data_IF_244105409278
#
_entry.id   IF_244105409278
#
_cell.length_a   1.000
_cell.length_b   1.000
_cell.length_c   1.000
_cell.angle_alpha   90.00
_cell.angle_beta   90.00
_cell.angle_gamma   90.00
#
_symmetry.space_group_name_H-M   'P 1'
#
loop_
_entity.id
_entity.type
_entity.pdbx_description
1 polymer ?
#
# COMPACT_ATOMS: atom_id res chain seq x y z
N UNK A 1 -1.18 -1.17 37.45
CA UNK A 1 -1.04 -1.20 36.40
C UNK A 1 0.58 -0.82 36.09
N UNK A 2 1.61 -1.19 35.41
CA UNK A 2 3.02 -1.22 35.29
C UNK A 2 3.36 0.40 34.55
N UNK A 3 3.47 1.53 35.34
CA UNK A 3 4.27 2.88 34.77
C UNK A 3 5.06 2.55 33.90
N UNK A 4 4.69 2.18 32.08
CA UNK A 4 5.75 1.87 31.06
C UNK A 4 6.71 3.31 31.04
N UNK A 5 7.79 3.05 31.10
CA UNK A 5 8.57 4.09 31.43
C UNK A 5 8.75 5.13 30.30
N UNK A 6 8.77 6.25 30.49
CA UNK A 6 8.94 7.53 29.38
C UNK A 6 10.05 7.82 29.41
N UNK A 7 11.39 6.98 30.03
CA UNK A 7 12.86 7.67 29.97
C UNK A 7 13.00 6.69 28.11
N UNK A 8 13.64 7.33 27.32
CA UNK A 8 13.87 6.45 26.10
C UNK A 8 15.21 5.57 26.55
N UNK A 9 15.90 5.82 27.16
CA UNK A 9 17.28 4.99 27.71
C UNK A 9 17.15 4.15 28.56
N UNK A 10 15.63 3.28 28.86
CA UNK A 10 14.94 2.40 29.32
C UNK A 10 14.06 1.66 28.19
N UNK A 11 13.95 2.47 27.35
CA UNK A 11 12.90 1.46 26.50
C UNK A 11 13.54 0.38 25.55
N UNK A 12 13.17 -0.68 25.72
CA UNK A 12 13.92 -2.19 24.67
C UNK A 12 13.27 -2.11 23.60
N UNK A 13 12.01 -2.08 23.26
CA UNK A 13 11.55 -1.97 21.97
C UNK A 13 12.05 -0.73 21.15
N UNK A 14 12.73 -1.54 20.10
CA UNK A 14 13.21 -0.75 18.80
C UNK A 14 12.02 -0.88 17.92
N UNK A 15 11.42 0.75 18.00
CA UNK A 15 10.49 0.63 17.24
C UNK A 15 10.84 1.00 15.34
N UNK A 16 10.14 1.16 14.81
CA UNK A 16 9.98 1.24 13.00
C UNK A 16 9.94 2.46 13.00
N UNK A 17 11.76 2.79 11.76
CA UNK A 17 11.21 4.14 11.32
C UNK A 17 11.54 4.92 12.25
N UNK A 18 11.67 5.05 13.63
CA UNK A 18 12.35 5.81 14.32
C UNK A 18 13.27 6.49 14.26
N UNK A 19 13.52 7.81 14.37
CA UNK A 19 14.74 8.60 15.12
C UNK A 19 15.51 8.35 16.11
N UNK A 20 16.14 8.16 16.71
CA UNK A 20 17.05 8.80 18.20
C UNK A 20 16.48 9.57 18.98
N UNK A 21 16.02 9.23 20.13
CA UNK A 21 15.53 10.54 20.84
C UNK A 21 14.02 10.83 20.18
N UNK A 22 13.25 9.87 19.08
CA UNK A 22 11.85 10.82 19.10
C UNK A 22 11.21 10.31 20.09
N UNK A 23 9.74 11.47 20.95
CA UNK A 23 9.23 10.55 21.25
C UNK A 23 7.82 9.70 21.36
N UNK A 24 7.33 9.27 22.18
CA UNK A 24 6.58 7.93 22.07
C UNK A 24 5.20 8.45 22.35
N UNK A 25 4.32 7.63 21.48
CA UNK A 25 2.61 8.06 21.58
C UNK A 25 2.42 6.29 21.91
N UNK A 26 2.09 6.12 23.47
CA UNK A 26 1.40 4.98 23.32
C UNK A 26 -0.25 4.48 23.16
N UNK A 27 -0.53 4.03 22.24
CA UNK A 27 -1.94 3.55 22.15
C UNK A 27 -2.30 2.32 22.79
N UNK A 28 -3.30 2.61 23.38
CA UNK A 28 -3.90 1.99 24.77
C UNK A 28 -4.91 0.68 24.00
N UNK A 29 -5.92 2.48 23.76
CA UNK A 29 -7.46 1.59 23.22
C UNK A 29 -7.88 2.33 21.71
N UNK A 30 -8.92 1.68 21.03
CA UNK A 30 -9.20 2.11 19.38
C UNK A 30 -11.01 1.64 19.57
N UNK A 31 -11.60 2.24 18.91
CA UNK A 31 -13.03 1.80 18.54
C UNK A 31 -13.24 2.94 17.60
N UNK A 32 -14.18 2.30 16.35
CA UNK A 32 -14.73 3.10 15.30
C UNK A 32 -13.71 3.71 14.43
N UNK A 33 -13.89 4.24 14.24
CA UNK A 33 -12.42 5.78 13.82
C UNK A 33 -11.27 6.36 14.54
N UNK A 34 -11.60 5.94 15.69
CA UNK A 34 -10.45 6.69 16.38
C UNK A 34 -9.72 5.85 17.59
N UNK A 35 -8.64 6.28 17.91
CA UNK A 35 -7.46 5.85 18.84
C UNK A 35 -7.78 6.78 20.03
N UNK A 36 -7.08 5.84 20.76
CA UNK A 36 -6.65 6.81 22.03
C UNK A 36 -5.62 6.20 22.94
N UNK A 37 -5.02 7.27 23.06
CA UNK A 37 -3.28 7.30 23.78
C UNK A 37 -3.23 7.09 25.38
N UNK A 38 -2.27 6.72 26.47
CA UNK A 38 -2.71 6.05 27.40
C UNK A 38 -3.01 7.55 28.68
N UNK A 39 -2.61 8.63 28.05
CA UNK A 39 -3.15 9.80 28.66
C UNK A 39 -4.71 10.35 28.38
N UNK A 40 -5.20 9.73 27.76
CA UNK A 40 -6.83 9.75 27.48
C UNK A 40 -7.37 10.61 26.39
N UNK A 41 -6.17 10.86 25.86
CA UNK A 41 -6.58 12.07 24.31
C UNK A 41 -7.13 10.74 23.85
N UNK A 42 -8.24 11.56 22.69
CA UNK A 42 -8.31 11.24 21.02
C UNK A 42 -8.38 11.60 20.27
N UNK A 43 -7.60 10.37 19.44
CA UNK A 43 -7.21 11.17 17.69
C UNK A 43 -8.51 10.47 16.66
N UNK A 44 -8.67 11.04 15.72
CA UNK A 44 -9.39 10.74 14.98
C UNK A 44 -8.26 9.96 14.28
N UNK A 45 -8.36 8.29 13.52
CA UNK A 45 -7.69 7.86 12.59
C UNK A 45 -7.87 7.98 11.57
N UNK A 46 -7.26 9.37 10.53
CA UNK A 46 -7.32 9.29 9.47
C UNK A 46 -6.31 8.62 8.50
N UNK A 47 -5.58 7.63 8.74
CA UNK A 47 -4.80 6.80 8.02
C UNK A 47 -4.75 5.31 8.23
N UNK A 48 -6.13 4.91 9.13
CA UNK A 48 -6.37 3.15 8.97
C UNK A 48 -4.74 2.89 9.75
N UNK A 49 -4.21 3.47 10.95
CA UNK A 49 -2.73 3.30 11.20
C UNK A 49 -1.69 3.20 10.04
N UNK A 50 -1.98 1.73 9.64
CA UNK A 50 -0.26 2.12 8.25
C UNK A 50 -0.88 1.71 7.21
N UNK A 51 -2.76 2.31 6.67
CA UNK A 51 -3.54 2.03 5.54
C UNK A 51 -4.12 0.52 5.30
N UNK A 52 -4.14 -0.18 6.67
CA UNK A 52 -4.30 -1.29 6.82
C UNK A 52 -5.42 -1.71 7.80
N UNK A 53 -5.97 -0.89 8.67
CA UNK A 53 -7.07 -1.14 9.29
C UNK A 53 -8.23 -0.48 8.60
N UNK A 54 -9.02 -1.67 7.49
CA UNK A 54 -9.92 -0.83 6.72
C UNK A 54 -11.14 -0.92 7.16
N UNK A 55 -11.41 -1.77 7.92
CA UNK A 55 -12.66 -2.17 8.75
C UNK A 55 -13.12 -1.46 10.09
N UNK A 56 -12.51 -0.32 10.20
CA UNK A 56 -12.06 0.47 11.78
C UNK A 56 -11.84 -0.74 12.34
N UNK A 57 -11.91 -0.24 13.79
CA UNK A 57 -11.51 -0.67 15.42
C UNK A 57 -12.60 -1.41 15.88
N UNK A 58 -13.30 -1.58 15.22
CA UNK A 58 -14.88 -2.59 15.74
C UNK A 58 -15.96 -1.72 16.50
N UNK A 59 -16.32 -2.24 17.33
CA UNK A 59 -16.55 -3.26 18.14
C UNK A 59 -16.84 -4.67 16.87
N UNK A 60 -16.05 -5.67 16.39
CA UNK A 60 -16.61 -6.59 15.49
C UNK A 60 -16.48 -8.11 16.60
N UNK A 61 -17.02 -8.39 17.34
CA UNK A 61 -17.31 -9.40 18.12
C UNK A 61 -16.90 -11.08 17.31
N UNK A 62 -18.06 -11.56 16.27
CA UNK A 62 -17.20 -12.14 15.32
C UNK A 62 -16.06 -12.29 15.36
N UNK A 63 -15.04 -11.29 14.65
CA UNK A 63 -13.23 -11.83 14.33
C UNK A 63 -12.94 -11.95 15.58
N UNK A 64 -13.13 -11.40 17.15
CA UNK A 64 -12.56 -12.21 18.13
C UNK A 64 -13.22 -13.74 18.49
N UNK A 65 -14.34 -13.90 17.64
CA UNK A 65 -14.75 -15.32 18.30
C UNK A 65 -14.39 -16.28 17.19
N UNK A 66 -14.02 -15.72 16.03
CA UNK A 66 -13.33 -16.57 14.94
C UNK A 66 -11.68 -17.06 15.27
N UNK A 67 -11.18 -16.10 15.79
CA UNK A 67 -9.92 -15.72 16.53
C UNK A 67 -9.85 -16.98 17.66
N UNK A 68 -10.54 -17.14 18.70
CA UNK A 68 -11.25 -17.78 20.01
C UNK A 68 -10.73 -19.37 19.72
N UNK A 69 -12.00 -19.57 18.67
CA UNK A 69 -12.75 -20.95 18.41
C UNK A 69 -11.17 -21.55 17.67
N UNK A 70 -10.51 -20.56 16.51
CA UNK A 70 -9.40 -21.23 15.79
C UNK A 70 -8.26 -21.33 16.68
N UNK A 71 -7.90 -20.75 17.77
CA UNK A 71 -6.61 -20.76 18.66
C UNK A 71 -7.22 -22.30 19.90
N UNK A 72 -8.44 -22.75 19.92
CA UNK A 72 -8.91 -23.69 21.06
C UNK A 72 -8.85 -24.73 20.22
N UNK A 73 -9.22 -24.72 18.46
CA UNK A 73 -8.79 -26.19 17.68
C UNK A 73 -8.22 -26.58 17.93
N UNK A 74 -7.26 -25.35 16.81
CA UNK A 74 -5.68 -25.75 16.49
C UNK A 74 -5.31 -24.49 15.99
N UNK A 75 -4.47 -23.93 17.48
CA UNK A 75 -3.39 -22.60 17.24
C UNK A 75 -2.64 -22.53 16.41
N UNK A 76 -1.65 -23.83 16.02
CA UNK A 76 -0.84 -23.37 14.43
C UNK A 76 -0.87 -25.06 13.96
N UNK A 77 -0.87 -24.93 12.63
CA UNK A 77 0.07 -26.21 11.71
C UNK A 77 0.79 -25.63 10.68
N UNK A 78 1.32 -26.06 9.96
CA UNK A 78 2.42 -25.82 8.56
C UNK A 78 1.35 -26.00 7.56
N UNK A 79 1.30 -25.43 6.04
CA UNK A 79 0.96 -25.29 5.38
C UNK A 79 2.20 -25.84 4.07
N UNK A 80 3.02 -26.58 4.79
CA UNK A 80 4.00 -26.80 3.92
C UNK A 80 4.34 -28.64 3.71
N UNK A 81 5.07 -28.89 2.47
CA UNK A 81 5.15 -30.57 2.32
C UNK A 81 3.55 -31.51 2.29
N UNK A 82 2.91 -30.85 1.66
CA UNK A 82 1.42 -31.82 1.54
C UNK A 82 0.34 -31.22 2.59
N UNK A 83 0.40 -30.48 3.62
CA UNK A 83 -0.19 -29.97 4.67
C UNK A 83 -0.29 -29.25 4.05
N UNK A 84 -2.39 -29.32 4.77
CA UNK A 84 -3.30 -27.46 4.58
C UNK A 84 -3.86 -27.47 5.58
N UNK A 85 -4.42 -26.17 6.07
CA UNK A 85 -5.46 -26.36 7.61
C UNK A 85 -6.86 -25.65 6.70
N UNK A 86 -7.95 -26.03 7.18
CA UNK A 86 -9.16 -25.79 6.91
C UNK A 86 -9.29 -24.60 6.65
N UNK A 87 -9.23 -23.77 7.47
CA UNK A 87 -9.18 -21.95 7.10
C UNK A 87 -8.45 -21.51 5.93
N UNK A 88 -7.07 -22.15 5.90
CA UNK A 88 -6.69 -21.79 4.75
C UNK A 88 -6.98 -21.90 3.41
N UNK A 89 -7.61 -23.43 3.38
CA UNK A 89 -8.12 -23.85 2.03
C UNK A 89 -9.40 -22.67 1.94
N UNK A 90 -10.42 -22.73 2.95
CA UNK A 90 -11.57 -21.95 2.87
C UNK A 90 -11.23 -20.48 2.68
N UNK A 91 -10.32 -19.56 2.56
CA UNK A 91 -9.54 -18.35 2.52
C UNK A 91 -9.36 -18.31 0.83
N UNK A 92 -8.67 -19.22 0.55
CA UNK A 92 -8.10 -19.54 -0.75
C UNK A 92 -9.13 -19.66 -1.73
N UNK A 93 -9.96 -20.45 -1.30
CA UNK A 93 -11.43 -20.23 -2.09
C UNK A 93 -12.07 -19.35 -2.07
N UNK A 94 -12.37 -18.62 -0.98
CA UNK A 94 -13.52 -17.26 -0.72
C UNK A 94 -12.87 -16.28 -1.67
N UNK A 95 -11.32 -16.03 -1.51
CA UNK A 95 -10.47 -14.96 -2.44
C UNK A 95 -11.11 -15.28 -3.76
N UNK A 96 -10.76 -16.35 -4.37
CA UNK A 96 -11.22 -16.62 -6.16
C UNK A 96 -12.13 -16.12 -6.29
N UNK A 97 -13.26 -16.10 -5.24
CA UNK A 97 -14.69 -15.47 -5.53
C UNK A 97 -14.78 -13.76 -5.81
N UNK A 98 -13.93 -13.42 -5.21
CA UNK A 98 -13.04 -11.80 -4.69
C UNK A 98 -12.30 -11.33 -6.24
N UNK A 99 -11.39 -12.02 -6.69
CA UNK A 99 -10.19 -11.53 -6.84
C UNK A 99 -10.46 -11.30 -8.41
N UNK A 100 -10.19 -10.28 -9.50
CA UNK A 100 -10.33 -9.73 -10.43
C UNK A 100 -9.69 -10.89 -11.97
N UNK A 101 -9.39 -11.81 -11.61
CA UNK A 101 -8.29 -12.49 -12.45
C UNK A 101 -8.86 -14.39 -11.93
N UNK A 102 -8.72 -14.67 -12.88
CA UNK A 102 -8.53 -16.38 -13.20
C UNK A 102 -7.26 -16.59 -12.13
N UNK A 103 -7.68 -17.04 -11.53
CA UNK A 103 -6.79 -17.85 -9.83
C UNK A 103 -6.31 -18.92 -10.20
N UNK A 104 -5.20 -19.43 -10.36
CA UNK A 104 -4.36 -20.60 -10.31
C UNK A 104 -3.65 -20.97 -9.11
N UNK A 105 -2.81 -20.33 -8.41
CA UNK A 105 -2.92 -20.78 -7.03
C UNK A 105 -2.83 -18.96 -6.09
N UNK A 106 -2.93 -19.46 -4.57
CA UNK A 106 -2.55 -18.25 -3.97
C UNK A 106 -1.44 -18.83 -2.78
N UNK A 107 -0.75 -18.17 -2.45
CA UNK A 107 0.65 -18.44 -1.86
C UNK A 107 0.64 -17.56 -0.63
N UNK A 108 0.13 -17.93 0.69
CA UNK A 108 -0.26 -17.18 1.84
C UNK A 108 1.31 -17.00 2.53
N UNK A 109 1.53 -15.74 2.87
CA UNK A 109 3.06 -15.16 3.66
C UNK A 109 2.43 -14.45 4.87
N UNK A 110 2.95 -13.91 5.98
CA UNK A 110 2.63 -13.56 7.16
C UNK A 110 2.90 -11.24 6.51
N UNK A 111 2.79 -11.29 5.51
CA UNK A 111 2.42 -9.73 5.22
C UNK A 111 3.22 -9.55 4.13
N UNK A 112 2.94 -8.04 4.10
CA UNK A 112 3.11 -7.38 2.42
C UNK A 112 4.63 -7.23 1.43
N UNK A 113 5.61 -7.28 2.18
CA UNK A 113 7.19 -7.64 2.28
C UNK A 113 7.23 -9.09 1.82
N UNK A 114 6.81 -9.80 2.40
CA UNK A 114 6.82 -11.30 2.22
C UNK A 114 6.46 -11.69 0.96
N UNK A 115 4.60 -10.94 0.55
CA UNK A 115 4.56 -11.14 -0.54
C UNK A 115 5.01 -10.78 -1.80
N UNK A 116 5.35 -9.55 -1.69
CA UNK A 116 6.35 -9.19 -2.90
C UNK A 116 8.11 -9.78 -3.05
N UNK A 117 8.80 -10.60 -1.88
CA UNK A 117 9.71 -11.28 -1.88
C UNK A 117 9.52 -12.25 -2.74
N UNK A 118 8.30 -13.26 -2.32
CA UNK A 118 7.59 -14.13 -2.90
C UNK A 118 7.08 -14.00 -4.24
N UNK A 119 6.42 -12.82 -5.12
CA UNK A 119 6.34 -12.37 -6.19
C UNK A 119 7.60 -12.37 -6.85
N UNK A 120 8.34 -11.64 -6.15
CA UNK A 120 10.04 -11.91 -7.27
C UNK A 120 10.39 -13.48 -7.76
N UNK A 121 10.63 -14.09 -6.23
CA UNK A 121 10.84 -15.58 -6.61
C UNK A 121 10.02 -16.25 -7.59
N UNK A 122 8.74 -16.00 -7.47
CA UNK A 122 7.98 -16.91 -8.33
C UNK A 122 8.26 -16.25 -9.83
N UNK A 123 8.71 -15.03 -10.35
CA UNK A 123 8.49 -14.34 -11.68
C UNK A 123 10.08 -15.14 -12.04
N UNK A 124 10.70 -15.46 -11.14
CA UNK A 124 12.22 -15.91 -11.83
C UNK A 124 12.02 -17.24 -11.94
N UNK A 125 11.54 -17.85 -11.18
CA UNK A 125 11.55 -19.07 -11.07
C UNK A 125 10.26 -19.65 -12.66
N UNK A 126 9.71 -19.15 -12.60
CA UNK A 126 8.60 -19.03 -13.91
C UNK A 126 9.64 -18.49 -14.98
N UNK A 127 10.50 -18.48 -15.03
CA UNK A 127 11.03 -17.85 -16.32
C UNK A 127 12.30 -19.08 -16.69
N UNK A 128 12.42 -19.34 -15.71
CA UNK A 128 13.76 -20.63 -15.38
C UNK A 128 12.94 -21.77 -15.96
N UNK A 129 12.29 -21.96 -15.47
CA UNK A 129 11.22 -23.34 -15.67
C UNK A 129 10.85 -23.40 -17.25
N UNK A 130 10.61 -22.54 -17.85
CA UNK A 130 10.37 -21.98 -19.56
C UNK A 130 11.75 -21.66 -20.10
N UNK A 131 12.71 -22.02 -19.70
CA UNK A 131 14.36 -21.93 -20.54
C UNK A 131 14.42 -20.66 -20.30
N UNK A 132 14.07 -19.35 -19.93
CA UNK A 132 14.42 -18.32 -19.58
C UNK A 132 15.39 -18.03 -18.59
N UNK A 133 16.72 -18.24 -18.39
CA UNK A 133 17.31 -18.50 -17.40
C UNK A 133 17.80 -16.89 -16.69
N UNK A 134 18.01 -16.25 -17.88
CA UNK A 134 18.96 -15.37 -17.79
C UNK A 134 18.04 -13.84 -17.12
N UNK A 135 16.39 -14.25 -17.39
CA UNK A 135 15.39 -13.20 -17.03
C UNK A 135 15.61 -12.83 -15.45
N UNK A 136 15.90 -12.25 -14.67
CA UNK A 136 16.27 -11.78 -13.57
C UNK A 136 15.83 -10.58 -12.63
N UNK A 137 15.92 -9.63 -13.83
CA UNK A 137 16.07 -8.10 -13.41
C UNK A 137 14.33 -7.59 -13.24
N UNK A 138 14.29 -6.71 -13.01
CA UNK A 138 12.42 -6.05 -12.24
C UNK A 138 12.61 -4.29 -12.67
N UNK A 139 11.98 -4.13 -13.21
CA UNK A 139 10.91 -2.91 -13.29
C UNK A 139 10.05 -1.94 -12.30
N UNK A 140 10.03 -1.28 -11.62
CA UNK A 140 9.55 -0.58 -10.63
C UNK A 140 9.43 0.49 -11.40
N UNK A 141 8.60 1.74 -10.38
CA UNK A 141 8.39 3.31 -10.53
C UNK A 141 9.44 3.84 -9.56
N UNK A 142 9.87 5.24 -9.95
CA UNK A 142 11.03 6.21 -9.06
C UNK A 142 9.41 6.33 -7.72
N UNK A 143 10.19 6.60 -6.65
CA UNK A 143 9.81 6.83 -5.41
C UNK A 143 8.65 5.59 -4.81
N UNK A 144 8.38 4.17 -5.26
CA UNK A 144 7.38 3.49 -5.25
C UNK A 144 8.04 2.78 -3.49
N UNK A 145 7.05 2.69 -3.38
CA UNK A 145 6.98 1.32 -2.11
C UNK A 145 6.52 0.05 -2.54
N UNK A 146 7.44 -1.26 -1.65
CA UNK A 146 7.08 -2.30 -1.80
C UNK A 146 7.52 -2.96 -0.61
N UNK A 147 7.33 -2.87 0.15
CA UNK A 147 8.15 -3.15 1.48
C UNK A 147 9.91 -2.94 1.87
N UNK A 148 9.91 -3.94 2.91
CA UNK A 148 11.23 -3.33 3.80
C UNK A 148 12.43 -4.62 3.65
N UNK A 149 12.08 -6.07 3.15
CA UNK A 149 12.54 -6.97 3.35
C UNK A 149 13.81 -6.92 2.04
N UNK A 150 15.06 -7.52 2.13
CA UNK A 150 16.20 -7.14 1.20
C UNK A 150 15.58 -7.26 0.08
N UNK A 151 14.67 -7.74 -0.53
CA UNK A 151 14.57 -8.02 -2.25
C UNK A 151 13.23 -6.85 -2.40
N UNK A 152 12.26 -6.72 -1.44
CA UNK A 152 11.26 -5.77 -1.52
C UNK A 152 12.15 -4.67 -1.66
N UNK A 153 12.75 -4.22 -0.81
CA UNK A 153 13.51 -2.99 -0.48
C UNK A 153 14.58 -2.92 -1.92
N UNK A 154 14.65 -3.52 -2.33
CA UNK A 154 15.74 -3.72 -3.42
C UNK A 154 15.04 -2.99 -4.61
N UNK A 155 13.45 -3.10 -4.96
CA UNK A 155 12.55 -2.56 -5.97
C UNK A 155 11.77 -1.46 -5.10
N UNK A 156 12.13 -1.32 -4.49
CA UNK A 156 11.60 0.35 -3.95
C UNK A 156 12.26 1.64 -4.82
N UNK A 157 11.93 2.72 -4.71
CA UNK A 157 12.11 3.66 -6.41
C UNK A 157 12.25 5.14 -4.86
N UNK A 158 11.86 4.83 -3.78
CA UNK A 158 13.13 5.80 -3.26
C UNK A 158 14.67 5.52 -2.37
N UNK A 159 15.48 6.44 -2.87
CA UNK A 159 16.70 6.08 -2.69
C UNK A 159 17.21 6.45 -0.69
N UNK A 160 16.23 7.29 -0.22
CA UNK A 160 16.09 7.61 1.09
C UNK A 160 15.99 6.19 2.00
N UNK A 161 15.22 5.05 1.34
CA UNK A 161 14.79 3.76 2.38
C UNK A 161 15.71 3.15 1.83
N UNK A 162 15.93 2.83 0.68
CA UNK A 162 17.72 1.96 0.10
C UNK A 162 18.88 2.61 1.13
N UNK A 163 19.43 3.58 0.77
CA UNK A 163 20.67 4.07 1.31
C UNK A 163 21.33 3.98 2.63
N UNK A 164 20.94 3.04 3.57
CA UNK A 164 21.29 2.34 4.73
C UNK A 164 21.75 0.92 4.55
N UNK A 165 21.15 0.39 3.46
CA UNK A 165 21.41 -1.43 3.40
C UNK A 165 21.97 -1.33 1.92
N UNK A 166 22.39 -0.84 1.01
CA UNK A 166 23.31 -1.01 0.39
C UNK A 166 24.86 -1.57 0.37
N UNK A 167 24.95 -2.72 -0.28
CA UNK A 167 24.32 -2.79 -1.86
C UNK A 167 23.53 -3.74 -1.78
N UNK A 168 22.09 -3.81 -2.56
CA UNK A 168 20.88 -4.56 -2.30
C UNK A 168 21.13 -5.32 -3.28
N UNK A 169 19.68 -6.39 -3.83
CA UNK A 169 19.85 -7.00 -5.06
C UNK A 169 19.89 -6.30 -6.38
N UNK A 170 21.05 -6.43 -7.51
CA UNK A 170 21.28 -5.89 -8.46
C UNK A 170 19.88 -6.69 -9.59
N UNK A 171 20.16 -5.85 -10.41
CA UNK A 171 19.07 -5.42 -11.77
C UNK A 171 17.53 -5.23 -11.19
N UNK A 172 17.73 -4.22 -10.16
CA UNK A 172 16.52 -3.80 -9.96
C UNK A 172 16.11 -1.79 -10.46
N UNK A 173 15.16 -1.92 -11.47
CA UNK A 173 15.38 -0.73 -12.23
C UNK A 173 14.04 -0.47 -11.94
N UNK A 174 14.35 1.55 -12.61
CA UNK A 174 12.75 2.34 -12.32
C UNK A 174 12.64 3.50 -12.85
N UNK A 175 11.38 2.72 -13.77
CA UNK A 175 10.69 3.89 -14.55
C UNK A 175 10.21 5.25 -14.14
N UNK A 176 9.83 6.23 -14.58
CA UNK A 176 9.22 7.52 -14.11
C UNK A 176 7.94 7.29 -13.37
N UNK A 177 7.15 8.10 -12.92
CA UNK A 177 5.94 7.62 -12.30
C UNK A 177 5.01 8.12 -12.77
N UNK A 178 3.44 8.09 -13.00
CA UNK A 178 2.68 8.74 -13.91
C UNK A 178 2.22 10.08 -13.32
N UNK A 179 3.11 10.69 -12.76
CA UNK A 179 2.67 11.88 -11.83
C UNK A 179 2.25 13.45 -13.23
N UNK A 180 1.28 13.17 -13.22
CA UNK A 180 0.51 14.22 -13.97
C UNK A 180 0.94 15.68 -13.97
N UNK A 181 0.42 16.07 -12.35
CA UNK A 181 0.63 17.43 -11.75
C UNK A 181 2.29 18.01 -12.02
N UNK A 182 3.70 17.14 -12.10
CA UNK A 182 4.77 17.47 -12.16
C UNK A 182 5.51 16.45 -13.68
N UNK A 183 4.55 16.10 -14.49
CA UNK A 183 4.79 15.12 -15.70
C UNK A 183 6.13 15.94 -16.47
N UNK A 184 7.03 15.55 -16.64
CA UNK A 184 8.20 16.16 -17.53
C UNK A 184 7.68 16.32 -19.10
N UNK A 185 6.79 15.44 -19.27
CA UNK A 185 6.67 14.97 -20.92
C UNK A 185 5.14 15.40 -21.19
N UNK A 186 3.97 15.65 -20.35
CA UNK A 186 2.74 16.46 -20.55
C UNK A 186 1.88 16.93 -19.44
N UNK A 187 2.94 17.72 -18.68
CA UNK A 187 2.25 18.65 -17.33
C UNK A 187 1.14 19.67 -18.00
N UNK A 188 1.94 20.35 -19.35
CA UNK A 188 1.79 21.75 -19.69
C UNK A 188 0.82 21.50 -20.75
N UNK A 189 0.70 20.25 -21.36
CA UNK A 189 -0.52 19.58 -22.35
C UNK A 189 -1.56 19.49 -22.05
N UNK A 190 -2.76 19.46 -22.98
CA UNK A 190 -4.51 18.93 -22.64
C UNK A 190 -4.51 17.55 -22.36
N UNK A 191 -3.53 17.13 -22.65
CA UNK A 191 -3.58 15.28 -22.38
C UNK A 191 -2.56 14.54 -22.32
N UNK A 192 -2.49 13.67 -21.75
CA UNK A 192 -1.64 13.04 -21.42
C UNK A 192 -1.23 12.15 -22.70
N UNK A 193 0.60 11.80 -22.93
CA UNK A 193 1.09 11.16 -24.14
C UNK A 193 1.43 9.49 -23.66
N UNK A 194 1.14 9.34 -22.15
CA UNK A 194 1.65 8.12 -21.90
C UNK A 194 3.41 7.84 -21.99
N UNK A 195 4.31 8.62 -22.19
CA UNK A 195 5.46 8.45 -22.40
C UNK A 195 6.02 7.85 -20.89
N UNK A 196 5.73 8.00 -19.99
CA UNK A 196 6.10 7.66 -18.57
C UNK A 196 5.64 6.21 -18.89
N UNK A 197 5.17 5.30 -19.19
CA UNK A 197 5.02 4.21 -19.91
C UNK A 197 5.70 3.69 -20.76
N UNK A 198 6.44 4.55 -21.82
CA UNK A 198 6.48 4.06 -22.79
C UNK A 198 8.27 4.42 -22.41
N UNK A 199 8.48 4.98 -21.42
CA UNK A 199 9.65 5.02 -20.84
C UNK A 199 9.80 3.23 -19.90
N UNK A 200 9.29 2.45 -19.31
CA UNK A 200 9.66 1.46 -19.15
C UNK A 200 9.75 0.40 -20.50
N UNK A 201 9.66 0.75 -22.02
CA UNK A 201 9.12 -0.06 -22.97
C UNK A 201 11.38 0.08 -23.17
N UNK A 202 11.44 1.51 -22.76
CA UNK A 202 12.77 1.76 -23.93
C UNK A 202 13.63 1.22 -22.63
N UNK A 203 13.66 1.02 -21.10
CA UNK A 203 14.14 0.50 -19.89
C UNK A 203 14.34 -1.45 -19.95
N UNK A 204 13.54 -1.67 -20.85
CA UNK A 204 13.70 -2.97 -21.00
C UNK A 204 14.22 -3.34 -22.41
N UNK A 205 14.28 -2.59 -23.55
CA UNK A 205 15.05 -2.83 -24.45
C UNK A 205 16.24 -2.33 -24.50
N UNK A 206 16.83 -1.26 -23.31
CA UNK A 206 18.25 -1.11 -23.25
C UNK A 206 19.00 -1.77 -21.86
N UNK A 207 17.96 -2.48 -21.26
CA UNK A 207 18.77 -3.42 -20.21
C UNK A 207 18.80 -5.01 -21.16
N UNK A 208 18.30 -5.49 -22.05
CA UNK A 208 18.28 -6.60 -22.76
C UNK A 208 16.66 -7.42 -22.70
N UNK A 209 15.73 -7.00 -23.31
CA UNK A 209 14.48 -7.78 -22.63
C UNK A 209 14.35 -9.16 -22.33
N UNK A 210 15.30 -9.88 -22.82
CA UNK A 210 15.41 -11.67 -22.51
C UNK A 210 16.04 -11.01 -21.01
N UNK A 211 16.63 -10.15 -20.39
CA UNK A 211 16.87 -10.38 -18.99
C UNK A 211 16.24 -9.99 -17.92
N UNK A 212 14.80 -9.26 -17.91
CA UNK A 212 14.26 -8.86 -17.65
C UNK A 212 13.03 -9.92 -17.06
N UNK A 213 12.37 -9.49 -15.92
CA UNK A 213 11.40 -11.36 -15.26
C UNK A 213 10.21 -10.44 -15.29
N UNK A 214 9.93 -9.47 -14.81
CA UNK A 214 8.91 -8.31 -14.43
C UNK A 214 8.83 -6.95 -14.45
N UNK A 215 7.63 -6.31 -14.18
CA UNK A 215 6.87 -5.31 -13.79
C UNK A 215 6.14 -5.31 -13.04
N UNK A 216 6.72 -4.54 -11.86
CA UNK A 216 5.80 -4.17 -10.34
C UNK A 216 5.49 -3.32 -10.48
N UNK A 217 3.74 -2.73 -10.62
CA UNK A 217 3.60 -1.23 -9.93
C UNK A 217 1.95 -1.77 -8.79
N UNK A 218 2.40 -0.89 -7.77
CA UNK A 218 0.99 0.03 -7.37
C UNK A 218 0.17 0.50 -8.48
N UNK A 219 -1.36 -0.03 -8.14
CA UNK A 219 -2.12 0.56 -8.98
C UNK A 219 -2.41 2.19 -8.44
N UNK A 220 -2.69 2.51 -7.25
CA UNK A 220 -2.45 4.12 -6.71
C UNK A 220 -0.82 3.83 -5.97
N UNK A 221 -0.09 4.86 -6.27
CA UNK A 221 1.29 4.45 -5.93
C UNK A 221 1.10 5.45 -4.60
N UNK A 222 1.62 4.75 -3.42
CA UNK A 222 1.69 5.38 -2.35
C UNK A 222 2.60 6.44 -2.48
N UNK A 223 3.78 5.91 -2.32
CA UNK A 223 4.72 6.95 -2.04
C UNK A 223 4.74 8.19 -2.86
N UNK A 224 4.95 9.64 -2.63
CA UNK A 224 5.05 10.48 -3.58
C UNK A 224 3.62 11.34 -3.81
N UNK A 225 3.04 10.80 -3.15
CA UNK A 225 1.65 10.95 -2.32
C UNK A 225 0.27 10.34 -3.66
N UNK A 226 -0.16 8.90 -2.92
CA UNK A 226 -1.28 8.58 -3.95
C UNK A 226 -1.26 9.00 -4.89
N UNK A 227 -0.31 8.53 -6.26
CA UNK A 227 -0.56 8.86 -7.67
C UNK A 227 -1.21 7.85 -8.37
N UNK A 228 -2.24 8.76 -9.01
CA UNK A 228 -3.30 8.12 -9.93
C UNK A 228 -2.67 7.61 -11.08
N UNK A 229 -3.04 6.54 -12.02
CA UNK A 229 -2.64 6.51 -13.42
C UNK A 229 -3.34 7.56 -13.93
N UNK A 230 -3.07 8.20 -14.76
CA UNK A 230 -3.59 8.62 -16.40
C UNK A 230 -4.59 6.92 -17.11
N UNK A 231 -5.80 7.85 -17.51
CA UNK A 231 -6.70 6.44 -18.58
C UNK A 231 -5.75 6.00 -19.70
N UNK A 232 -5.70 4.88 -19.76
CA UNK A 232 -4.62 4.02 -20.52
C UNK A 232 -3.17 3.86 -20.56
N UNK A 233 -2.80 4.47 -19.06
CA UNK A 233 -1.55 3.68 -18.89
C UNK A 233 -1.09 2.01 -18.16
N UNK A 234 -2.19 1.72 -17.59
CA UNK A 234 -2.22 0.35 -17.50
C UNK A 234 -2.17 -0.31 -18.46
N UNK A 235 -3.28 0.00 -19.78
CA UNK A 235 -3.57 -0.97 -20.88
C UNK A 235 -1.92 -0.64 -21.63
N UNK A 236 -1.02 0.30 -21.20
CA UNK A 236 0.06 0.60 -22.49
C UNK A 236 0.91 -0.35 -21.51
N UNK A 237 1.36 -0.73 -20.30
CA UNK A 237 2.13 -1.30 -19.36
C UNK A 237 1.80 -2.86 -19.62
N UNK A 238 0.32 -3.12 -19.90
CA UNK A 238 0.28 -4.98 -20.49
C UNK A 238 0.91 -5.15 -21.91
N UNK A 239 0.55 -4.40 -22.47
CA UNK A 239 1.52 -3.93 -24.10
C UNK A 239 2.58 -4.91 -24.20
N UNK A 240 3.75 -3.66 -23.39
CA UNK A 240 4.75 -3.81 -22.89
C UNK A 240 5.28 -5.14 -22.65
N UNK A 241 4.46 -5.63 -21.37
CA UNK A 241 5.09 -6.80 -21.00
C UNK A 241 4.91 -7.41 -21.91
N UNK A 242 3.64 -7.81 -22.68
CA UNK A 242 3.28 -8.95 -23.66
C UNK A 242 4.30 -8.97 -24.76
N UNK A 243 4.47 -7.88 -25.33
CA UNK A 243 5.67 -7.50 -26.28
C UNK A 243 6.71 -8.01 -25.88
N UNK A 244 7.23 -8.10 -24.41
CA UNK A 244 8.64 -8.78 -24.27
C UNK A 244 8.79 -9.47 -23.53
N UNK A 245 7.56 -10.34 -23.50
CA UNK A 245 7.19 -11.47 -22.34
C UNK A 245 7.54 -11.59 -20.96
N UNK A 246 7.20 -10.50 -20.52
CA UNK A 246 7.27 -9.78 -19.10
C UNK A 246 6.23 -10.45 -18.01
N UNK A 247 6.04 -10.27 -17.24
CA UNK A 247 5.22 -10.71 -16.37
C UNK A 247 4.79 -9.27 -15.80
N UNK A 248 3.70 -8.80 -16.04
CA UNK A 248 3.07 -7.68 -14.56
C UNK A 248 2.54 -8.15 -13.54
N UNK A 249 3.31 -7.54 -11.84
CA UNK A 249 2.61 -7.85 -10.85
C UNK A 249 2.15 -6.25 -10.33
N UNK A 250 0.63 -6.62 -9.74
CA UNK A 250 -0.17 -5.54 -9.72
C UNK A 250 0.15 -5.87 -7.46
N UNK A 251 0.96 -4.44 -7.07
CA UNK A 251 0.82 -4.56 -5.90
C UNK A 251 -0.17 -3.43 -5.01
N UNK A 252 -1.41 -4.72 -4.70
CA UNK A 252 -2.18 -4.48 -4.14
C UNK A 252 -1.90 -3.94 -2.75
N UNK A 253 -1.41 -4.35 -2.12
CA UNK A 253 -0.82 -4.16 -0.63
C UNK A 253 -1.77 -3.38 -0.05
N UNK A 254 -2.20 -2.12 -0.62
CA UNK A 254 -2.67 -0.68 0.23
C UNK A 254 -3.81 -0.67 -0.97
N UNK A 255 -4.17 -0.60 -1.77
CA UNK A 255 -5.10 -0.68 -3.05
C UNK A 255 -6.32 -1.58 -2.79
N UNK A 256 -5.92 -2.58 -2.58
CA UNK A 256 -7.04 -3.83 -2.51
C UNK A 256 -7.72 -3.60 -0.72
N UNK A 257 -9.16 -4.57 -1.05
CA UNK A 257 -9.79 -4.54 -0.12
C UNK A 257 -10.47 -2.95 0.19
N UNK A 258 -11.33 -2.57 -0.82
CA UNK A 258 -12.34 -1.34 -0.62
C UNK A 258 -11.59 0.22 -0.89
N UNK A 259 -10.03 0.14 -0.40
CA UNK A 259 -9.40 1.38 -0.62
C UNK A 259 -9.36 2.67 -1.39
N UNK A 260 -9.85 2.14 -2.59
CA UNK A 260 -9.98 2.88 -3.79
C UNK A 260 -11.12 3.04 -4.28
N UNK A 261 -11.71 2.48 -4.01
CA UNK A 261 -13.73 2.31 -4.55
C UNK A 261 -13.74 1.18 -4.90
N UNK A 262 -13.15 0.20 -4.94
CA UNK A 262 -13.56 -1.37 -5.60
C UNK A 262 -12.59 -1.87 -4.79
N UNK A 263 -13.06 -3.20 -4.81
CA UNK A 263 -12.54 -4.76 -4.23
C UNK A 263 -10.87 -4.24 -4.25
N UNK A 264 -10.59 -4.39 -5.51
CA UNK A 264 -8.91 -4.03 -6.02
C UNK A 264 -8.70 -2.94 -6.66
N UNK A 265 -7.48 -2.07 -6.51
CA UNK A 265 -7.02 -1.29 -7.59
C UNK A 265 -6.89 -2.04 -9.21
N UNK A 266 -6.67 -3.21 -9.55
CA UNK A 266 -6.44 -3.83 -10.39
C UNK A 266 -8.45 -3.88 -11.43
N UNK A 267 -9.55 -4.40 -10.47
CA UNK A 267 -10.27 -3.80 -10.78
C UNK A 267 -10.65 -2.53 -11.43
N UNK A 268 -10.56 -1.22 -10.40
CA UNK A 268 -10.87 -0.10 -10.40
C UNK A 268 -10.25 0.87 -11.88
N UNK A 269 -8.85 0.52 -12.44
CA UNK A 269 -8.10 0.98 -13.51
C UNK A 269 -7.94 -0.26 -14.60
N UNK A 270 -8.87 -1.34 -14.87
CA UNK A 270 -8.49 -2.53 -15.50
C UNK A 270 -7.09 -2.96 -15.86
N UNK A 271 -6.43 -3.41 -14.72
CA UNK A 271 -5.29 -4.05 -14.49
C UNK A 271 -5.49 -5.56 -15.28
N UNK A 272 -4.34 -6.09 -15.84
CA UNK A 272 -4.69 -7.43 -16.17
C UNK A 272 -3.27 -7.90 -15.70
N UNK A 273 -2.95 -8.11 -14.44
CA UNK A 273 -1.73 -8.53 -13.92
C UNK A 273 -1.56 -10.27 -14.34
N UNK A 274 -0.44 -11.00 -14.10
CA UNK A 274 -0.10 -12.01 -13.96
C UNK A 274 0.07 -12.81 -12.93
N UNK A 275 0.86 -11.49 -11.68
CA UNK A 275 0.38 -11.91 -10.16
C UNK A 275 -0.24 -10.97 -9.73
N UNK A 276 -0.40 -10.78 -8.35
CA UNK A 276 -1.29 -10.14 -6.97
C UNK A 276 -0.34 -9.93 -6.24
N UNK A 277 -0.32 -9.26 -5.55
CA UNK A 277 0.59 -8.91 -3.72
C UNK A 277 -0.59 -8.17 -3.37
N UNK A 278 -1.28 -9.66 -2.34
CA UNK A 278 -2.04 -8.58 -1.30
C UNK A 278 -1.52 -8.76 0.32
N UNK A 279 -1.85 -7.77 1.54
CA UNK A 279 -2.04 -7.51 2.58
C UNK A 279 -2.80 -6.72 3.09
N UNK A 280 -2.47 -6.37 4.28
CA UNK A 280 -2.71 -5.03 5.51
C UNK A 280 -4.70 -5.25 5.40
N UNK A 281 -5.57 -4.85 4.05
CA UNK A 281 -7.01 -5.13 4.32
C UNK A 281 -7.24 -6.67 4.36
N UNK A 282 -6.77 -7.19 3.68
CA UNK A 282 -7.27 -8.77 3.56
C UNK A 282 -7.70 -9.10 5.44
N UNK A 283 -6.96 -8.92 6.69
CA UNK A 283 -7.44 -8.57 7.44
C UNK A 283 -7.95 -7.75 8.33
N UNK A 284 -7.74 -6.76 7.63
CA UNK A 284 -7.62 -5.25 8.49
C UNK A 284 -6.98 -4.75 9.23
N UNK A 285 -5.81 -5.77 9.33
CA UNK A 285 -4.34 -5.97 10.43
C UNK A 285 -5.01 -6.51 11.75
N UNK A 286 -6.05 -7.42 11.87
CA UNK A 286 -6.69 -7.92 13.53
C UNK A 286 -5.43 -9.07 13.52
N UNK A 287 -5.20 -9.88 12.28
CA UNK A 287 -3.99 -10.55 12.39
C UNK A 287 -3.27 -10.81 10.95
N UNK A 288 -1.70 -10.96 11.65
CA UNK A 288 -0.62 -11.01 10.24
C UNK A 288 -1.08 -11.39 9.22
N UNK A 289 -1.32 -10.99 7.88
CA UNK A 289 -1.52 -12.21 6.87
C UNK A 289 -0.96 -11.29 5.18
N UNK A 290 -0.37 -12.18 4.10
CA UNK A 290 -0.43 -11.50 3.03
C UNK A 290 -0.27 -12.48 2.21
N UNK A 291 -0.25 -12.33 0.55
CA UNK A 291 -0.46 -13.54 0.02
C UNK A 291 -0.03 -13.04 -1.59
N UNK A 292 0.25 -13.90 -2.51
CA UNK A 292 0.61 -13.92 -3.88
C UNK A 292 -0.36 -14.37 -4.71
N UNK A 293 -0.83 -14.02 -5.27
CA UNK A 293 -2.13 -14.60 -6.02
C UNK A 293 -1.67 -14.68 -7.46
N UNK A 294 -1.77 -15.80 -8.10
CA UNK A 294 -0.67 -16.37 -9.51
C UNK A 294 -2.04 -17.01 -10.69
N UNK A 295 -1.89 -16.22 -11.61
CA UNK A 295 -2.77 -16.88 -12.51
C UNK A 295 -2.40 -18.30 -12.78
N UNK A 296 -3.07 -18.78 -13.94
CA UNK A 296 -2.92 -20.66 -14.57
C UNK A 296 -1.88 -20.09 -15.38
N UNK A 297 -1.90 -19.20 -16.10
CA UNK A 297 -0.20 -18.74 -17.02
C UNK A 297 0.76 -19.15 -16.31
N UNK A 298 0.57 -18.46 -14.98
CA UNK A 298 2.23 -18.66 -14.13
C UNK A 298 1.97 -19.74 -13.62
N UNK A 299 1.13 -20.49 -13.07
CA UNK A 299 1.07 -21.78 -11.95
C UNK A 299 1.31 -22.82 -13.41
N UNK A 300 1.26 -22.97 -14.44
CA UNK A 300 1.19 -23.97 -15.49
C UNK A 300 2.64 -24.41 -15.14
N UNK A 301 4.02 -24.14 -15.47
CA UNK A 301 4.76 -24.43 -15.46
C UNK A 301 6.05 -24.85 -14.12
N UNK A 302 5.40 -24.32 -13.38
CA UNK A 302 5.72 -24.78 -11.82
C UNK A 302 4.64 -26.76 -11.21
N UNK A 303 4.28 -27.18 -12.15
CA UNK A 303 3.46 -28.10 -11.99
C UNK A 303 2.96 -29.08 -13.66
N UNK A 304 3.90 -28.75 -14.24
CA UNK A 304 4.13 -29.59 -15.56
C UNK A 304 4.71 -30.99 -15.29
N UNK A 305 5.73 -30.90 -14.06
CA UNK A 305 5.82 -32.14 -13.88
C UNK A 305 5.94 -32.75 -12.35
N UNK A 306 5.71 -34.13 -11.99
CA UNK A 306 5.40 -34.57 -10.44
C UNK A 306 6.62 -34.24 -9.94
N UNK A 307 7.61 -33.82 -9.99
CA UNK A 307 8.61 -33.77 -8.93
C UNK A 307 9.56 -32.37 -8.88
N UNK A 308 8.61 -31.55 -9.92
CA UNK A 308 8.96 -30.21 -9.60
C UNK A 308 8.03 -29.37 -8.50
N UNK A 309 9.40 -28.84 -7.93
CA UNK A 309 8.76 -28.11 -6.57
C UNK A 309 9.21 -26.46 -6.80
N UNK A 310 8.54 -25.41 -6.05
CA UNK A 310 8.86 -24.15 -5.93
C UNK A 310 9.37 -24.61 -4.10
N UNK A 311 10.82 -24.20 -3.76
CA UNK A 311 11.98 -24.27 -2.77
C UNK A 311 11.42 -22.93 -2.44
N UNK A 312 10.08 -22.52 -1.61
CA UNK A 312 10.29 -21.43 -0.71
C UNK A 312 9.16 -21.55 0.32
N UNK A 313 9.19 -20.99 1.28
CA UNK A 313 8.16 -21.14 2.38
C UNK A 313 8.56 -19.63 3.53
N UNK A 314 7.50 -19.45 4.24
CA UNK A 314 7.47 -18.77 4.91
C UNK A 314 6.88 -19.94 6.47
N UNK A 315 7.29 -19.91 7.47
CA UNK A 315 6.78 -20.50 8.55
C UNK A 315 5.26 -20.53 8.72
N UNK A 316 4.81 -19.07 9.46
CA UNK A 316 3.83 -18.76 9.35
C UNK A 316 2.35 -18.36 8.29
N UNK A 317 3.52 -18.52 6.77
CA UNK A 317 2.42 -18.36 5.70
C UNK A 317 1.25 -19.44 5.58
N UNK A 318 -0.27 -18.80 5.72
CA UNK A 318 -1.55 -19.30 5.82
C UNK A 318 -1.89 -19.81 7.40
N UNK A 319 -1.40 -18.88 8.40
CA UNK A 319 -1.25 -18.97 9.85
C UNK A 319 -2.96 -19.66 10.25
N UNK A 320 -3.41 -20.62 10.63
CA UNK A 320 -5.10 -20.86 11.01
C UNK A 320 -5.49 -19.55 11.54
N UNK A 321 -4.87 -19.04 12.88
CA UNK A 321 -5.71 -18.02 12.93
C UNK A 321 -5.87 -16.69 12.48
N UNK A 322 -4.85 -16.28 11.36
CA UNK A 322 -5.02 -15.24 10.93
C UNK A 322 -5.91 -15.97 9.36
N UNK A 323 -6.22 -16.65 9.07
CA UNK A 323 -6.98 -17.52 7.99
C UNK A 323 -8.22 -16.94 8.14
N UNK A 324 -8.19 -17.72 9.26
CA UNK A 324 -9.77 -17.28 10.47
C UNK A 324 -10.69 -15.86 10.34
N UNK A 325 -9.55 -15.14 11.08
CA UNK A 325 -9.50 -13.76 11.29
C UNK A 325 -9.92 -13.34 9.83
N UNK A 326 -9.07 -13.59 8.69
CA UNK A 326 -9.12 -12.85 7.23
C UNK A 326 -10.86 -13.59 6.81
N UNK A 327 -11.57 -14.50 6.99
CA UNK A 327 -12.76 -15.02 6.83
C UNK A 327 -13.93 -14.24 7.38
N UNK A 328 -13.94 -14.17 8.75
CA UNK A 328 -14.71 -13.13 9.64
C UNK A 328 -14.19 -11.62 9.15
N UNK A 329 -13.12 -11.45 8.45
CA UNK A 329 -13.27 -9.84 8.10
C UNK A 329 -13.57 -9.42 6.87
N UNK A 330 -13.93 -10.38 5.95
CA UNK A 330 -14.64 -10.85 4.69
C UNK A 330 -15.70 -10.63 4.97
N UNK A 331 -16.26 -11.20 5.76
CA UNK A 331 -18.01 -11.55 6.21
C UNK A 331 -18.37 -9.93 6.62
N UNK A 332 -17.32 -9.29 7.21
CA UNK A 332 -17.71 -7.35 7.69
C UNK A 332 -17.77 -6.77 6.28
N UNK A 333 -16.96 -6.90 5.72
CA UNK A 333 -16.80 -5.98 4.32
C UNK A 333 -18.18 -6.37 3.44
N UNK A 334 -18.46 -7.56 3.68
CA UNK A 334 -19.88 -7.88 2.74
C UNK A 334 -21.07 -7.35 3.77
N UNK A 335 -21.10 -7.71 4.67
CA UNK A 335 -22.34 -7.42 5.72
C UNK A 335 -22.43 -5.61 5.78
N UNK A 336 -21.48 -4.87 6.44
CA UNK A 336 -21.30 -3.32 6.22
C UNK A 336 -21.25 -2.66 4.49
N UNK A 337 -21.30 -3.54 3.22
CA UNK A 337 -21.00 -2.91 2.19
C UNK A 337 -20.01 -2.19 1.85
N UNK A 338 -18.52 -2.18 2.74
CA UNK A 338 -17.45 -1.13 3.18
C UNK A 338 -17.24 -0.94 1.86
N UNK A 339 -17.00 -1.86 0.96
CA UNK A 339 -16.31 -1.70 -0.47
C UNK A 339 -17.37 -0.25 -1.19
N UNK A 340 -18.95 -0.96 -1.64
CA UNK A 340 -20.23 -0.35 -1.88
C UNK A 340 -19.91 1.84 -1.38
N UNK A 341 -19.86 1.31 -0.12
CA UNK A 341 -19.23 2.34 1.18
C UNK A 341 -18.78 3.61 0.37
N UNK A 342 -17.22 2.97 0.55
CA UNK A 342 -16.19 3.58 -0.51
C UNK A 342 -16.47 4.16 -1.85
N UNK A 343 -16.96 3.27 -2.65
CA UNK A 343 -17.64 3.86 -4.17
C UNK A 343 -18.65 4.62 -3.95
N UNK A 344 -19.51 4.93 -2.94
CA UNK A 344 -20.17 5.79 -2.66
C UNK A 344 -19.86 7.41 -2.09
N UNK A 345 -19.02 6.93 -1.15
CA UNK A 345 -18.75 8.62 -0.38
C UNK A 345 -17.23 8.85 -0.97
N UNK A 346 -16.56 8.02 -1.69
CA UNK A 346 -15.50 8.64 -1.97
C UNK A 346 -15.32 9.47 -3.16
N UNK A 347 -15.98 9.63 -3.84
CA UNK A 347 -16.86 11.54 -4.68
C UNK A 347 -16.61 12.93 -3.49
N UNK A 348 -17.38 12.15 -2.14
CA UNK A 348 -17.58 13.47 -1.45
C UNK A 348 -16.74 13.54 -0.64
N UNK A 349 -15.70 12.95 -0.50
CA UNK A 349 -14.20 13.18 0.28
C UNK A 349 -14.02 13.81 -0.52
N UNK A 350 -13.58 13.66 -1.94
CA UNK A 350 -12.69 13.97 -2.81
C UNK A 350 -12.88 14.98 -3.22
N UNK A 351 -14.30 15.78 -3.76
CA UNK A 351 -15.08 17.24 -3.18
C UNK A 351 -14.56 18.50 -2.77
N UNK A 352 -14.54 17.58 -1.10
CA UNK A 352 -14.04 18.60 0.37
C UNK A 352 -12.47 18.34 -0.53
N UNK A 353 -11.86 17.93 -0.68
CA UNK A 353 -10.13 18.14 -1.12
C UNK A 353 -10.13 19.30 -2.56
N UNK A 354 -11.08 19.40 -3.23
CA UNK A 354 -11.00 19.87 -4.43
C UNK A 354 -11.52 21.42 -3.91
N UNK A 355 -12.28 21.85 -2.82
CA UNK A 355 -12.50 22.87 -2.44
C UNK A 355 -11.38 23.64 -1.47
N UNK A 356 -10.75 22.73 -0.92
CA UNK A 356 -9.33 23.08 -0.38
C UNK A 356 -8.42 23.54 -1.21
N UNK A 357 -8.15 22.69 -2.44
CA UNK A 357 -7.35 22.63 -3.45
C UNK A 357 -8.03 24.07 -4.17
N UNK A 358 -9.11 24.49 -4.25
CA UNK A 358 -9.49 26.17 -5.07
C UNK A 358 -9.07 27.33 -4.22
N UNK A 359 -9.21 27.13 -2.69
CA UNK A 359 -9.20 28.06 -1.51
C UNK A 359 -7.74 28.54 -0.67
N UNK A 360 -7.47 26.89 -0.71
CA UNK A 360 -5.84 27.53 0.07
C UNK A 360 -4.59 27.68 -1.20
N UNK A 361 -3.49 28.29 -0.47
CA UNK A 361 -2.67 29.43 -1.24
C UNK A 361 -1.71 27.96 -1.36
N UNK A 362 -1.61 27.08 -0.46
CA UNK A 362 -0.31 26.16 -0.09
C UNK A 362 -0.85 24.89 -0.89
N UNK A 363 -2.15 24.32 -1.12
CA UNK A 363 -2.11 23.43 -2.23
C UNK A 363 -2.54 23.23 -3.33
N UNK A 364 -1.23 22.64 -4.16
CA UNK A 364 -1.30 22.35 -5.35
C UNK A 364 -2.01 21.57 -6.09
N UNK A 365 -2.40 20.81 -5.97
CA UNK A 365 -2.95 19.17 -6.47
C UNK A 365 -3.36 18.45 -5.36
N UNK A 366 -4.32 17.59 -5.74
CA UNK A 366 -5.35 16.70 -5.35
C UNK A 366 -5.23 15.48 -6.16
N UNK A 367 -4.61 14.37 -5.55
CA UNK A 367 -4.89 13.42 -5.94
C UNK A 367 -5.25 12.23 -5.01
N UNK A 368 -5.31 10.96 -5.47
CA UNK A 368 -6.11 9.51 -4.86
C UNK A 368 -7.85 9.33 -5.61
N UNK A 369 -8.00 8.03 -4.77
CA UNK A 369 -9.12 7.79 -5.46
C UNK A 369 -9.61 7.11 -3.81
N UNK A 370 -11.38 6.75 -4.05
CA UNK A 370 -11.90 6.02 -2.76
C UNK A 370 -11.66 6.76 -1.57
N UNK A 371 -11.22 6.17 -0.84
CA UNK A 371 -10.54 6.59 0.50
C UNK A 371 -8.82 6.31 0.96
N UNK A 372 -8.79 7.24 -0.51
CA UNK A 372 -7.01 7.10 -0.17
C UNK A 372 -6.64 8.31 -1.05
N UNK A 373 -6.30 9.70 -0.44
CA UNK A 373 -6.09 10.91 -0.84
C UNK A 373 -4.43 11.25 -0.46
N UNK A 374 -4.33 12.02 -1.21
CA UNK A 374 -3.13 12.90 -0.79
C UNK A 374 -3.49 14.07 -1.72
N UNK A 375 -3.35 15.90 -0.73
CA UNK A 375 -2.96 17.04 -1.27
C UNK A 375 -1.22 16.96 -1.20
N UNK A 376 -1.11 17.70 -2.70
CA UNK A 376 0.52 18.56 -2.52
C UNK A 376 0.24 19.56 -2.10
N UNK A 377 1.84 19.73 -1.44
CA UNK A 377 1.97 21.55 -0.63
C UNK A 377 3.01 22.09 -1.88
N UNK A 378 2.35 23.47 -1.71
CA UNK A 378 3.65 24.19 -2.32
C UNK A 378 3.89 25.31 -1.97
N UNK A 379 4.61 26.26 -2.12
CA UNK A 379 5.06 27.69 -2.02
C UNK A 379 4.26 28.53 -2.54
N UNK A 380 3.95 28.34 -4.19
CA UNK A 380 3.35 28.71 -5.12
C UNK A 380 2.86 28.08 -6.45
N UNK A 381 1.74 28.09 -6.28
CA UNK A 381 0.68 27.35 -6.72
C UNK A 381 0.81 27.66 -8.33
N UNK A 382 1.38 28.78 -9.00
CA UNK A 382 1.57 29.31 -10.83
C UNK A 382 2.92 28.91 -10.87
N UNK A 383 3.85 29.02 -10.09
CA UNK A 383 5.36 28.34 -10.36
C UNK A 383 5.11 26.84 -9.96
N UNK A 384 4.81 26.02 -9.02
CA UNK A 384 4.26 25.08 -8.69
C UNK A 384 5.71 24.74 -7.37
N UNK A 385 6.40 25.97 -6.84
CA UNK A 385 7.45 25.92 -6.32
C UNK A 385 7.57 24.78 -4.97
N UNK A 386 8.48 24.22 -4.65
CA UNK A 386 8.68 23.11 -3.31
C UNK A 386 9.23 23.90 -2.76
N UNK A 387 9.12 23.31 -1.07
CA UNK A 387 9.71 23.26 -0.33
C UNK A 387 11.08 23.16 0.07
N UNK A 388 12.68 23.88 0.25
CA UNK A 388 13.57 23.29 0.20
C UNK A 388 14.06 21.73 1.28
N UNK A 389 14.87 21.39 1.69
CA UNK A 389 14.95 20.34 2.29
C UNK A 389 14.96 20.75 3.60
N UNK A 390 15.68 21.82 3.95
CA UNK A 390 15.33 22.60 6.02
C UNK A 390 13.93 22.69 6.05
N UNK A 391 13.31 23.71 4.94
CA UNK A 391 12.24 24.04 5.09
C UNK A 391 11.00 23.11 5.05
N UNK A 392 10.90 21.87 4.57
CA UNK A 392 10.11 20.69 4.58
C UNK A 392 10.85 20.08 5.89
N UNK A 393 11.88 19.85 6.38
CA UNK A 393 12.20 19.52 8.11
C UNK A 393 10.74 20.17 8.98
N UNK A 394 11.23 21.79 9.10
CA UNK A 394 10.57 22.95 9.98
C UNK A 394 9.40 22.39 9.71
N UNK A 395 8.75 22.63 8.48
CA UNK A 395 7.13 22.41 8.26
C UNK A 395 6.76 21.30 8.54
N UNK A 396 7.16 19.96 8.07
CA UNK A 396 6.14 18.59 8.75
C UNK A 396 6.89 18.02 9.52
N UNK A 397 8.19 17.95 10.26
CA UNK A 397 8.38 17.23 11.31
C UNK A 397 8.26 17.97 12.67
N UNK A 398 8.42 19.22 12.62
CA UNK A 398 8.24 20.36 12.90
C UNK A 398 7.16 20.93 13.39
N UNK A 399 6.04 21.41 12.99
CA UNK A 399 4.73 21.71 12.79
C UNK A 399 3.48 21.00 12.06
N UNK A 400 3.53 20.57 10.94
CA UNK A 400 2.27 20.19 10.58
C UNK A 400 1.86 18.57 11.31
N UNK A 401 2.74 18.03 11.47
CA UNK A 401 2.23 16.55 12.41
C UNK A 401 2.11 16.58 13.76
N UNK A 402 2.95 17.49 14.62
CA UNK A 402 2.13 17.37 15.96
C UNK A 402 0.90 18.42 15.58
N UNK A 403 0.98 19.12 15.07
CA UNK A 403 -0.57 20.39 15.33
C UNK A 403 -1.59 19.65 14.77
N UNK A 404 -1.71 18.83 13.84
CA UNK A 404 -2.40 18.21 13.25
C UNK A 404 -3.02 17.20 14.60
N UNK A 405 -1.93 16.48 15.08
CA UNK A 405 -2.66 15.36 16.39
C UNK A 405 -2.81 16.34 17.19
N UNK A 406 -2.35 17.39 17.59
CA UNK A 406 -2.96 18.62 19.11
C UNK A 406 -4.48 18.41 18.63
N UNK A 407 -4.55 18.73 17.80
CA UNK A 407 -6.02 18.67 16.56
C UNK A 407 -7.38 17.68 16.79
N UNK A 408 -6.60 16.51 17.60
CA UNK A 408 -7.33 15.17 17.84
C UNK A 408 -7.50 14.56 16.28
N UNK A 409 -6.40 14.72 15.30
CA UNK A 409 -6.33 13.61 14.31
C UNK A 409 -5.13 13.36 13.91
N UNK A 410 -4.60 12.00 13.58
CA UNK A 410 -3.62 11.57 13.25
C UNK A 410 -3.48 11.31 11.39
N UNK A 411 -3.05 11.80 10.66
CA UNK A 411 -2.76 12.11 9.86
C UNK A 411 -1.46 12.23 9.29
N UNK A 412 -0.66 11.71 8.11
CA UNK A 412 0.61 11.49 7.66
C UNK A 412 1.06 12.70 6.42
N UNK A 413 2.02 13.25 7.21
CA UNK A 413 2.51 14.63 6.05
C UNK A 413 4.30 13.69 5.63
N UNK A 414 3.96 13.80 4.31
CA UNK A 414 4.76 13.00 3.81
C UNK A 414 6.25 13.60 2.71
N UNK A 415 7.35 13.25 2.56
CA UNK A 415 8.36 14.10 1.94
C UNK A 415 9.21 13.27 0.81
N UNK A 416 8.46 11.59 1.05
CA UNK A 416 9.45 10.93 0.33
C UNK A 416 8.90 10.99 -1.36
N UNK A 417 8.88 12.21 -1.81
CA UNK A 417 8.89 12.83 -3.21
C UNK A 417 8.49 14.53 -2.83
N UNK A 418 7.34 15.02 -3.67
CA UNK A 418 6.80 16.26 -2.95
C UNK A 418 6.52 16.38 -1.88
N UNK A 419 6.36 17.42 -1.24
CA UNK A 419 5.60 17.77 0.48
C UNK A 419 4.07 17.23 0.14
N UNK A 420 3.94 16.82 0.98
CA UNK A 420 2.03 16.15 0.81
C UNK A 420 1.17 15.80 2.12
N UNK A 421 0.38 15.98 2.56
CA UNK A 421 -0.44 15.68 3.42
C UNK A 421 -1.33 14.57 2.53
N UNK A 422 -1.59 13.87 3.43
CA UNK A 422 -2.01 11.80 3.09
C UNK A 422 -2.72 11.51 4.32
N UNK A 423 -4.04 11.25 3.56
CA UNK A 423 -5.11 10.49 4.47
C UNK A 423 -5.44 9.30 3.40
N UNK A 424 -6.11 7.91 4.71
CA UNK A 424 -6.46 7.10 3.92
C UNK A 424 -7.72 6.17 5.50
N UNK A 425 -8.58 6.95 5.70
CA UNK A 425 -9.73 6.77 7.02
C UNK A 425 -10.27 5.62 6.78
N UNK A 426 -10.37 4.70 7.90
CA UNK A 426 -11.30 3.66 7.69
C UNK A 426 -12.57 3.41 6.94
N UNK A 427 -13.01 2.35 6.31
CA UNK A 427 -14.04 2.75 5.33
C UNK A 427 -15.15 2.69 5.91
N UNK A 428 -15.06 2.70 7.12
CA UNK A 428 -16.17 2.72 8.39
C UNK A 428 -17.08 4.21 8.26
N UNK A 429 -15.41 5.37 8.18
CA UNK A 429 -15.68 6.64 8.33
C UNK A 429 -16.57 6.95 7.61
N UNK A 430 -17.26 8.25 7.47
CA UNK A 430 -18.37 9.10 7.06
C UNK A 430 -18.41 10.41 6.49
N UNK A 431 -19.21 11.19 6.68
CA UNK A 431 -19.12 12.82 6.27
C UNK A 431 -18.65 13.54 7.09
N UNK A 432 -18.99 12.81 8.61
CA UNK A 432 -18.55 13.60 9.75
C UNK A 432 -17.24 13.45 10.10
N UNK A 433 -16.52 12.54 9.79
CA UNK A 433 -14.77 11.97 9.72
C UNK A 433 -14.22 12.81 9.02
N UNK A 434 -15.12 12.89 7.63
CA UNK A 434 -14.59 13.61 6.27
C UNK A 434 -14.20 15.07 6.80
N UNK A 435 -15.29 15.68 7.46
CA UNK A 435 -15.40 17.15 7.55
C UNK A 435 -14.37 17.47 8.68
N UNK A 436 -14.16 16.71 9.90
CA UNK A 436 -13.37 16.72 10.84
C UNK A 436 -11.44 16.38 10.02
N UNK A 437 -11.53 15.73 9.06
CA UNK A 437 -10.13 15.73 8.67
C UNK A 437 -9.83 16.74 7.71
N UNK A 438 -10.77 17.55 6.86
CA UNK A 438 -10.71 17.85 6.03
C UNK A 438 -10.51 19.79 6.95
N UNK A 439 -11.23 19.88 7.77
CA UNK A 439 -11.17 20.93 8.60
C UNK A 439 -9.96 21.03 9.80
N UNK A 440 -9.34 20.28 10.02
CA UNK A 440 -8.20 20.24 10.75
C UNK A 440 -6.92 20.32 9.94
N UNK A 441 -7.34 19.48 8.30
CA UNK A 441 -6.32 20.14 7.39
C UNK A 441 -5.64 21.49 7.39
N UNK A 442 -7.04 21.76 6.59
CA UNK A 442 -7.23 23.70 7.04
C UNK A 442 -6.74 24.53 7.99
N UNK A 443 -7.30 24.28 9.21
CA UNK A 443 -6.60 24.46 10.32
C UNK A 443 -5.16 24.64 10.14
N UNK A 444 -4.48 23.59 10.10
CA UNK A 444 -2.86 23.23 10.09
C UNK A 444 -2.48 23.92 8.91
N UNK A 445 -3.19 23.84 8.03
CA UNK A 445 -2.48 24.71 6.88
C UNK A 445 -2.73 26.48 6.40
N UNK A 446 -3.55 27.05 6.76
CA UNK A 446 -3.71 28.26 7.80
C UNK A 446 -2.70 28.95 8.24
N UNK A 447 -2.80 28.17 9.86
CA UNK A 447 -1.89 28.28 10.54
C UNK A 447 -0.09 28.07 9.54
N UNK A 448 0.30 27.32 8.87
CA UNK A 448 1.46 26.85 8.57
C UNK A 448 1.79 28.85 7.13
N UNK A 449 0.12 28.81 6.93
CA UNK A 449 0.74 30.01 5.94
C UNK A 449 0.87 31.00 6.74
N UNK A 450 0.45 31.39 7.48
CA UNK A 450 0.78 32.89 8.55
C UNK A 450 2.15 32.70 8.82
N UNK A 451 2.93 31.75 9.37
CA UNK A 451 4.34 31.55 9.62
C UNK A 451 5.38 31.84 8.78
N UNK A 452 4.75 31.44 7.34
CA UNK A 452 5.78 31.54 6.07
C UNK A 452 5.47 32.85 5.73
N UNK A 453 4.32 33.59 5.92
CA UNK A 453 4.29 35.19 5.55
C UNK A 453 5.37 36.38 6.62
#
# INVERSE_FOLDING_TARGET
MTTIGTDPTTDHLWRHFTPAGASRLVIERAEGCHIWDSEGNRYLDALSALYCVNIGYGPWPEIAEAARRQLEQLPFFTNWVGFATPPSLELAERLTGLLPVDVGRIFFVGGGSEAVESALKVARQYHRLRGEPTRHKYVSRRSAYHGTTLGALSINGSPALRSQFEPLLPGCLRAPMPYRYRCPYCAEKPGCTLRCADEIDAIVVNEGPETVAAVILEPVQNSAGSITPPPGYFERVREICDEHGLLLVADEVICGFGRVGDWFGTTRYGIEPDLMTLAKGITSAYAPLGAVVATPKVVEPFFAEATSSFVHGITFGGHPLSCAVALANLDVYEREDLVGRSQRLGPELRARCETLLAEHPMVGDVRGDGYFYSLELVKDKETKETFAPAERDELIKKFLTPRARELGVYMRFDDRGETCAQFAPPLVAGPEEFDVIVGVLRQVLDEAWERMQ
#
